data_IF_734590990240
#
_entry.id   IF_734590990240
#
_cell.length_a   1.000
_cell.length_b   1.000
_cell.length_c   1.000
_cell.angle_alpha   90.00
_cell.angle_beta   90.00
_cell.angle_gamma   90.00
#
_symmetry.space_group_name_H-M   'P 1'
#
loop_
_entity.id
_entity.type
_entity.pdbx_description
1 polymer ?
#
# COMPACT_ATOMS: atom_id res chain seq x y z
N UNK A 1 18.93 13.21 -2.68
CA UNK A 1 17.33 13.15 -3.03
C UNK A 1 17.23 11.58 -3.82
N UNK A 2 17.89 12.38 -5.12
CA UNK A 2 17.76 10.94 -6.26
C UNK A 2 18.42 9.61 -6.07
N UNK A 3 19.42 9.83 -5.31
CA UNK A 3 19.86 8.42 -4.56
C UNK A 3 19.46 7.90 -4.04
N UNK A 4 18.35 8.74 -2.77
CA UNK A 4 17.38 7.51 -1.81
C UNK A 4 16.09 7.38 -2.36
N UNK A 5 15.72 7.77 -3.67
CA UNK A 5 14.80 7.15 -4.09
C UNK A 5 15.56 5.81 -4.97
N UNK A 6 16.40 6.01 -5.41
CA UNK A 6 16.96 4.47 -6.19
C UNK A 6 17.12 3.67 -5.21
N UNK A 7 18.02 3.91 -4.06
CA UNK A 7 18.12 3.09 -3.05
C UNK A 7 16.79 2.59 -2.88
N UNK A 8 15.86 2.96 -2.40
CA UNK A 8 14.05 2.33 -2.01
C UNK A 8 13.55 2.15 -3.15
N UNK A 9 13.50 2.07 -4.06
CA UNK A 9 13.31 1.41 -5.20
C UNK A 9 13.74 -0.34 -5.23
N UNK A 10 15.03 0.02 -4.77
CA UNK A 10 15.97 -1.29 -4.60
C UNK A 10 15.60 -2.45 -3.72
N UNK A 11 15.34 -1.52 -2.71
CA UNK A 11 15.08 -2.46 -1.57
C UNK A 11 13.61 -3.09 -1.58
N UNK A 12 12.55 -1.61 -2.41
CA UNK A 12 11.33 -2.66 -2.88
C UNK A 12 11.09 -3.72 -3.62
N UNK A 13 12.23 -4.00 -4.34
CA UNK A 13 12.48 -5.19 -5.39
C UNK A 13 12.98 -6.19 -4.44
N UNK A 14 14.14 -6.11 -4.83
CA UNK A 14 15.14 -6.98 -3.92
C UNK A 14 14.93 -7.35 -2.49
N UNK A 15 14.57 -6.87 -1.58
CA UNK A 15 14.21 -6.91 0.03
C UNK A 15 12.68 -7.79 -0.51
N UNK A 16 11.76 -7.40 -0.86
CA UNK A 16 10.56 -7.94 -0.70
C UNK A 16 10.38 -9.01 -1.29
N UNK A 17 11.54 -9.44 -2.67
CA UNK A 17 11.51 -10.61 -3.06
C UNK A 17 11.88 -11.64 -1.58
N UNK A 18 13.64 -11.07 -1.44
CA UNK A 18 13.72 -11.72 -0.13
C UNK A 18 12.96 -12.15 1.22
N UNK A 19 12.07 -11.37 1.38
CA UNK A 19 11.03 -11.18 2.08
C UNK A 19 9.86 -12.69 1.86
N UNK A 20 9.77 -12.30 0.97
CA UNK A 20 8.46 -13.21 -0.06
C UNK A 20 9.60 -14.64 0.05
N UNK A 21 10.53 -14.77 0.03
CA UNK A 21 11.35 -16.69 -0.09
C UNK A 21 11.52 -17.03 1.27
N UNK A 22 11.84 -16.00 2.04
CA UNK A 22 11.55 -16.24 3.79
C UNK A 22 10.54 -16.46 4.57
N UNK A 23 9.41 -15.99 4.35
CA UNK A 23 8.21 -15.67 4.60
C UNK A 23 7.65 -17.64 4.20
N UNK A 24 7.29 -17.57 2.66
CA UNK A 24 7.53 -18.92 2.21
C UNK A 24 8.12 -19.99 3.05
N UNK A 25 9.48 -20.02 3.37
CA UNK A 25 10.24 -21.14 3.60
C UNK A 25 10.33 -21.62 5.18
N UNK A 26 9.54 -19.85 5.61
CA UNK A 26 9.04 -19.92 7.45
C UNK A 26 7.59 -20.67 7.41
N UNK A 27 6.92 -21.07 6.30
CA UNK A 27 5.46 -21.75 6.38
C UNK A 27 4.31 -20.48 6.80
N UNK A 28 4.83 -19.08 6.63
CA UNK A 28 3.53 -18.42 6.73
C UNK A 28 2.64 -18.41 5.82
N UNK A 29 1.41 -18.24 5.97
CA UNK A 29 0.20 -18.31 5.56
C UNK A 29 0.00 -17.29 4.61
N UNK A 30 0.30 -15.83 5.24
CA UNK A 30 -0.47 -14.42 4.49
C UNK A 30 0.94 -13.56 4.53
N UNK A 31 1.30 -12.94 3.96
CA UNK A 31 2.33 -11.58 3.74
C UNK A 31 1.13 -10.17 3.92
N UNK A 32 1.46 -9.48 4.24
CA UNK A 32 0.73 -7.89 3.87
C UNK A 32 2.17 -6.90 3.68
N UNK A 33 1.79 -6.43 2.99
CA UNK A 33 2.74 -5.54 2.35
C UNK A 33 2.31 -3.82 2.47
N UNK A 34 2.94 -2.63 3.07
CA UNK A 34 2.41 -1.48 2.55
C UNK A 34 2.98 -1.12 1.65
N UNK A 35 1.77 -0.43 0.85
CA UNK A 35 2.60 0.75 -0.49
C UNK A 35 1.73 2.18 -0.62
N UNK A 36 2.04 2.22 -1.36
CA UNK A 36 1.21 3.77 -1.76
C UNK A 36 0.50 4.04 -2.83
N UNK A 37 -1.07 5.22 -2.58
CA UNK A 37 -2.34 5.29 -3.55
C UNK A 37 -2.10 6.45 -4.48
N UNK A 38 -0.90 6.79 -4.29
CA UNK A 38 -0.33 8.14 -5.43
C UNK A 38 0.05 7.99 -6.77
N UNK A 39 0.04 6.22 -7.03
CA UNK A 39 0.84 5.97 -8.82
C UNK A 39 0.10 5.03 -9.28
N UNK A 40 -1.08 5.65 -9.26
CA UNK A 40 -2.02 5.35 -10.78
C UNK A 40 -1.28 6.02 -11.81
N UNK A 41 -1.85 4.83 -13.08
CA UNK A 41 -1.75 6.10 -13.85
C UNK A 41 -2.70 6.83 -14.11
N UNK A 42 -1.99 7.76 -15.27
CA UNK A 42 -3.42 8.84 -15.21
C UNK A 42 -4.77 8.14 -15.86
N UNK A 43 -5.58 8.50 -15.48
CA UNK A 43 -6.86 8.27 -16.09
C UNK A 43 -8.19 8.50 -15.16
N UNK A 44 -9.43 8.13 -15.29
CA UNK A 44 -10.77 8.47 -14.98
C UNK A 44 -10.79 8.44 -13.19
N UNK A 45 -10.54 9.41 -12.57
CA UNK A 45 -10.89 9.42 -11.09
C UNK A 45 -12.17 9.60 -10.64
N UNK A 46 -12.84 8.63 -9.27
CA UNK A 46 -11.56 8.26 -8.34
C UNK A 46 -10.54 6.71 -8.99
N UNK A 47 -9.83 6.36 -8.64
CA UNK A 47 -8.82 5.45 -9.10
C UNK A 47 -9.62 3.83 -8.40
N UNK A 48 -9.81 2.95 -8.46
CA UNK A 48 -10.05 1.23 -7.81
C UNK A 48 -8.74 0.85 -8.25
N UNK A 49 -8.89 -0.02 -7.12
CA UNK A 49 -7.75 -1.13 -7.00
C UNK A 49 -7.11 -2.04 -8.27
N UNK A 50 -8.18 -2.10 -9.54
CA UNK A 50 -8.30 -2.79 -10.59
C UNK A 50 -7.49 -1.92 -11.77
N UNK A 51 -7.93 -0.40 -11.55
CA UNK A 51 -6.76 0.38 -12.34
C UNK A 51 -5.15 -0.19 -12.46
N UNK A 52 -4.82 0.57 -13.44
CA UNK A 52 -3.25 0.00 -13.96
C UNK A 52 -2.30 1.49 -12.62
N UNK A 53 -1.21 1.03 -12.73
CA UNK A 53 -0.10 1.38 -11.57
C UNK A 53 0.44 2.21 -13.06
N UNK A 54 1.30 3.26 -13.11
CA UNK A 54 1.55 4.53 -13.93
C UNK A 54 3.07 3.46 -14.35
N UNK A 55 3.20 2.72 -14.87
CA UNK A 55 4.34 1.85 -15.34
C UNK A 55 4.98 2.80 -16.45
N UNK A 56 4.43 3.80 -17.01
CA UNK A 56 5.10 4.71 -17.79
C UNK A 56 5.46 5.94 -17.51
N UNK A 57 5.32 5.65 -16.20
CA UNK A 57 6.17 7.22 -15.49
C UNK A 57 7.53 7.39 -16.28
N UNK A 58 7.48 9.06 -16.58
CA UNK A 58 9.18 9.30 -16.02
C UNK A 58 10.22 9.77 -15.46
N UNK A 59 11.46 10.24 -15.72
CA UNK A 59 12.32 10.57 -14.76
C UNK A 59 12.05 10.11 -13.52
N UNK A 60 11.87 10.93 -12.47
CA UNK A 60 12.11 10.68 -10.96
C UNK A 60 11.10 10.13 -10.68
N UNK A 61 10.60 9.97 -10.72
CA UNK A 61 8.95 9.65 -10.76
C UNK A 61 8.59 8.31 -11.12
N UNK A 62 9.06 7.91 -12.31
CA UNK A 62 9.61 5.84 -12.74
C UNK A 62 10.68 5.14 -11.90
N UNK A 63 11.28 5.87 -11.03
CA UNK A 63 12.32 5.43 -10.23
C UNK A 63 10.91 4.84 -9.05
N UNK A 64 10.11 5.85 -8.32
CA UNK A 64 9.39 5.03 -7.10
C UNK A 64 8.34 4.28 -7.78
N UNK A 65 7.54 4.88 -8.65
CA UNK A 65 6.64 3.81 -9.47
C UNK A 65 7.28 2.33 -9.59
N UNK A 66 8.24 2.27 -10.70
CA UNK A 66 8.68 1.24 -10.48
C UNK A 66 9.22 0.08 -9.21
N UNK A 67 9.60 0.77 -8.14
CA UNK A 67 9.48 0.62 -7.02
C UNK A 67 8.15 -0.59 -6.08
N UNK A 68 7.14 0.71 -6.47
CA UNK A 68 5.53 0.03 -6.10
C UNK A 68 5.17 -1.40 -6.77
N UNK A 69 5.33 -0.78 -8.31
CA UNK A 69 5.13 -2.14 -8.83
C UNK A 69 5.83 -3.42 -8.68
N UNK A 70 6.94 -3.54 -8.76
CA UNK A 70 7.90 -4.38 -8.38
C UNK A 70 7.43 -5.51 -6.82
N UNK A 71 7.22 -4.30 -5.78
CA UNK A 71 6.46 -4.77 -4.05
C UNK A 71 5.61 -5.35 -4.67
N UNK A 72 4.42 -5.14 -5.46
CA UNK A 72 3.24 -5.08 -5.44
C UNK A 72 3.38 -6.62 -6.38
N UNK A 73 3.80 -7.03 -7.58
CA UNK A 73 4.25 -8.21 -8.24
C UNK A 73 4.41 -9.06 -7.37
N UNK A 74 5.25 -9.12 -6.18
CA UNK A 74 5.99 -9.60 -5.73
C UNK A 74 5.34 -10.21 -4.37
N UNK A 75 4.63 -9.72 -3.97
CA UNK A 75 3.90 -10.09 -2.44
C UNK A 75 2.26 -10.36 -3.20
N UNK A 76 1.60 -10.37 -4.27
CA UNK A 76 0.44 -10.67 -4.62
C UNK A 76 0.62 -11.99 -5.78
N UNK A 77 1.90 -12.01 -6.08
CA UNK A 77 2.50 -13.79 -7.01
C UNK A 77 3.34 -14.30 -5.26
N UNK A 78 3.26 -13.99 -4.36
CA UNK A 78 3.40 -14.96 -3.12
C UNK A 78 2.97 -16.73 -3.06
N UNK A 79 1.98 -17.30 -3.82
CA UNK A 79 1.51 -17.82 -3.96
C UNK A 79 2.32 -19.14 -3.50
N UNK A 80 2.11 -19.95 -2.29
CA UNK A 80 0.69 -20.29 -2.04
C UNK A 80 0.46 -19.51 -0.54
N UNK A 81 1.11 -18.48 -0.35
CA UNK A 81 0.42 -17.47 0.53
C UNK A 81 -0.14 -16.90 0.39
N UNK A 82 -0.92 -16.18 0.62
CA UNK A 82 -2.33 -14.77 0.83
C UNK A 82 -0.83 -13.51 0.74
N UNK A 83 -1.20 -13.12 -0.72
CA UNK A 83 -0.48 -12.12 -0.64
C UNK A 83 -1.61 -10.39 -0.19
N UNK A 84 -1.28 -9.87 0.44
CA UNK A 84 -1.85 -8.71 0.52
C UNK A 84 -1.44 -7.28 0.82
N UNK A 85 -1.81 -6.51 -0.54
CA UNK A 85 -1.08 -4.97 -0.56
C UNK A 85 -2.02 -3.69 -0.11
N UNK A 86 -1.65 -3.03 0.82
CA UNK A 86 -2.30 -2.17 1.52
C UNK A 86 -1.68 -0.78 0.80
N UNK A 87 -2.58 -0.16 0.11
CA UNK A 87 -1.67 0.96 -0.92
C UNK A 87 -2.40 2.23 0.08
N UNK A 88 -1.59 3.03 1.21
CA UNK A 88 -1.68 3.72 1.82
C UNK A 88 -1.51 5.10 1.41
N UNK A 89 -2.79 6.22 1.67
CA UNK A 89 -2.44 7.86 2.02
C UNK A 89 -1.30 8.53 2.09
N UNK A 90 -1.09 9.47 2.16
CA UNK A 90 0.39 10.13 3.18
C UNK A 90 -0.24 9.93 4.77
N UNK A 91 0.50 9.19 5.29
CA UNK A 91 -0.03 9.08 6.56
C UNK A 91 0.39 10.89 7.26
N UNK A 92 -0.40 10.69 8.33
CA UNK A 92 -0.24 12.00 9.40
C UNK A 92 -0.93 11.66 10.61
N UNK A 93 -0.57 12.12 11.68
CA UNK A 93 -0.66 11.98 13.21
C UNK A 93 0.59 11.66 13.91
N UNK A 94 0.17 11.32 15.56
CA UNK A 94 1.49 11.03 16.07
C UNK A 94 2.25 10.04 15.61
N UNK A 95 3.83 10.24 15.66
CA UNK A 95 4.87 9.19 15.58
C UNK A 95 5.52 9.64 13.97
N UNK A 96 4.25 9.83 12.99
CA UNK A 96 4.75 10.44 11.28
C UNK A 96 5.80 11.39 11.13
N UNK A 97 5.96 11.89 11.94
CA UNK A 97 6.68 13.37 11.33
C UNK A 97 5.46 13.86 10.77
N UNK A 98 4.46 14.05 10.34
CA UNK A 98 3.34 14.78 9.81
C UNK A 98 1.83 14.90 10.63
N UNK A 99 2.41 16.20 11.03
CA UNK A 99 1.02 16.26 12.35
C UNK A 99 -0.14 16.94 11.35
N UNK A 100 -0.19 17.44 9.81
CA UNK A 100 -1.13 17.65 8.88
C UNK A 100 -1.33 16.65 8.04
N UNK A 101 -2.51 16.44 7.68
CA UNK A 101 -3.43 15.59 6.45
C UNK A 101 -2.69 16.45 5.16
N UNK A 102 -2.33 15.15 4.22
CA UNK A 102 -1.79 16.15 2.89
C UNK A 102 -2.91 14.95 1.90
N UNK A 103 -3.67 14.90 0.67
CA UNK A 103 -4.76 14.08 -0.03
C UNK A 103 -3.43 13.60 -0.94
N UNK A 104 -3.65 11.88 -1.22
CA UNK A 104 -5.27 11.19 -0.53
C UNK A 104 -4.43 10.57 0.87
N UNK A 105 -4.69 11.25 2.23
CA UNK A 105 -4.30 11.06 3.61
C UNK A 105 -4.93 10.15 4.00
N UNK A 106 -3.96 9.27 5.20
CA UNK A 106 -4.42 8.35 6.43
C UNK A 106 -3.62 8.57 7.18
N UNK A 107 -4.87 9.11 8.31
CA UNK A 107 -4.39 8.56 10.09
C UNK A 107 -3.29 7.35 10.12
N UNK A 108 -2.28 7.48 10.97
CA UNK A 108 -1.89 6.56 11.44
C UNK A 108 -2.75 5.45 12.64
N UNK A 109 -3.58 5.83 13.04
CA UNK A 109 -4.12 5.09 13.45
C UNK A 109 -5.38 3.80 12.58
N UNK A 110 -5.87 4.88 11.67
CA UNK A 110 -6.98 4.04 10.83
C UNK A 110 -5.86 3.19 9.86
N UNK A 111 -3.99 3.69 9.30
CA UNK A 111 -3.72 2.83 8.90
C UNK A 111 -3.28 1.73 9.54
N UNK A 112 -2.58 1.58 10.75
CA UNK A 112 -2.62 0.44 11.80
C UNK A 112 -3.91 -0.33 11.98
N UNK A 113 -4.83 0.16 12.46
CA UNK A 113 -6.24 -0.74 11.75
C UNK A 113 -6.37 -1.15 10.92
N UNK A 114 -6.10 -0.60 9.57
CA UNK A 114 -6.39 -1.26 8.20
C UNK A 114 -5.17 -2.95 7.88
N UNK A 115 -3.90 -2.41 8.65
CA UNK A 115 -3.32 -3.83 8.89
C UNK A 115 -3.52 -4.77 9.76
N UNK A 116 -4.14 -4.62 10.74
CA UNK A 116 -4.82 -5.36 11.25
C UNK A 116 -6.50 -6.02 10.75
N UNK A 117 -7.27 -5.58 10.16
CA UNK A 117 -8.28 -5.98 9.51
C UNK A 117 -7.56 -7.08 8.58
N UNK A 118 -6.70 -6.44 7.90
CA UNK A 118 -6.23 -7.36 6.78
C UNK A 118 -5.28 -8.78 7.43
N UNK A 119 -4.91 -8.77 8.74
CA UNK A 119 -4.31 -10.16 9.28
C UNK A 119 -5.54 -10.97 9.62
N UNK A 120 -6.65 -9.72 9.96
CA UNK A 120 -7.93 -10.74 10.64
C UNK A 120 -8.92 -11.53 9.24
N UNK A 121 -9.05 -10.91 8.40
CA UNK A 121 -10.19 -11.18 6.91
C UNK A 121 -9.57 -10.96 6.12
N UNK A 122 -8.18 -10.38 5.88
CA UNK A 122 -7.50 -9.74 4.47
C UNK A 122 -7.40 -11.01 3.25
N UNK A 123 -8.33 -11.15 2.18
CA UNK A 123 -8.25 -12.04 1.28
C UNK A 123 -7.19 -11.13 0.28
N UNK A 124 -6.29 -12.39 -0.92
CA UNK A 124 -5.52 -12.10 -1.84
C UNK A 124 -6.06 -10.82 -2.47
N UNK A 125 -5.19 -9.83 -2.71
CA UNK A 125 -5.23 -8.72 -3.22
C UNK A 125 -4.46 -7.47 -2.64
N UNK A 126 -4.70 -5.90 -3.65
CA UNK A 126 -4.67 -4.62 -3.00
C UNK A 126 -5.64 -3.73 -2.61
N UNK A 127 -5.61 -2.91 -1.77
CA UNK A 127 -6.86 -1.95 -1.09
C UNK A 127 -6.01 -1.21 -1.26
N UNK A 128 -6.98 -0.02 -1.67
CA UNK A 128 -6.51 1.62 -1.30
C UNK A 128 -6.94 1.96 -0.05
N UNK A 129 -6.27 2.30 1.22
CA UNK A 129 -6.45 3.06 2.41
C UNK A 129 -6.19 4.33 2.69
N UNK A 130 -7.14 5.59 2.63
CA UNK A 130 -7.38 6.68 2.88
C UNK A 130 -8.60 7.83 2.91
N UNK A 131 -8.38 8.55 4.10
CA UNK A 131 -9.84 9.15 3.87
C UNK A 131 -10.28 9.92 2.79
N UNK A 132 -11.70 9.99 2.86
CA UNK A 132 -12.25 10.07 1.72
C UNK A 132 -11.48 11.78 0.60
N UNK A 133 -11.75 11.26 -0.42
CA UNK A 133 -11.05 12.44 -1.46
C UNK A 133 -11.48 12.04 -3.31
N UNK A 134 -10.77 12.81 -3.54
CA UNK A 134 -11.37 12.76 -5.07
C UNK A 134 -10.48 11.72 -5.99
N UNK A 135 -9.38 11.47 -5.85
CA UNK A 135 -7.97 10.67 -6.13
C UNK A 135 -8.63 9.16 -6.27
N UNK A 136 -8.89 8.76 -5.14
CA UNK A 136 -9.25 6.97 -5.26
C UNK A 136 -10.46 6.90 -4.08
N UNK A 137 -11.06 5.46 -4.81
CA UNK A 137 -11.62 4.73 -3.69
C UNK A 137 -11.17 4.23 -2.90
N UNK A 138 -12.10 3.78 -1.84
CA UNK A 138 -11.72 3.19 -0.57
C UNK A 138 -13.12 2.10 -0.34
N UNK A 139 -14.06 1.99 -1.60
CA UNK A 139 -15.16 1.31 -1.15
C UNK A 139 -14.54 -0.46 -0.68
N UNK A 140 -13.80 -0.66 -1.44
CA UNK A 140 -13.20 -2.29 -1.26
C UNK A 140 -12.46 -2.82 0.02
N UNK A 141 -11.90 -1.69 0.32
CA UNK A 141 -11.34 -1.81 2.13
C UNK A 141 -12.71 -1.81 2.76
N UNK A 142 -13.32 -1.29 2.69
CA UNK A 142 -14.84 -0.99 4.07
C UNK A 142 -15.57 -2.10 3.58
N UNK A 143 -15.80 -2.66 2.29
CA UNK A 143 -16.58 -3.80 2.54
C UNK A 143 -16.13 -5.34 2.38
N UNK A 144 -14.92 -5.27 2.31
CA UNK A 144 -14.32 -6.34 2.43
C UNK A 144 -13.61 -6.80 3.83
N UNK A 145 -13.14 -5.68 4.05
CA UNK A 145 -12.00 -5.65 5.64
C UNK A 145 -12.73 -5.10 6.42
N UNK A 146 -13.68 -4.27 6.08
CA UNK A 146 -14.60 -3.46 7.56
C UNK A 146 -14.30 -2.35 8.12
N UNK A 147 -12.90 -1.85 6.92
CA UNK A 147 -11.91 -1.09 7.37
C UNK A 147 -12.57 0.48 7.55
N UNK A 148 -11.94 1.75 8.39
CA UNK A 148 -13.01 3.04 8.61
C UNK A 148 -11.54 3.91 8.93
N UNK A 149 -11.81 4.99 7.94
CA UNK A 149 -11.36 6.45 7.39
C UNK A 149 -11.01 6.47 8.71
N UNK A 150 -12.27 6.62 9.56
CA UNK A 150 -12.61 7.07 10.95
C UNK A 150 -11.77 6.83 12.43
N UNK A 151 -11.06 5.73 11.98
CA UNK A 151 -10.73 5.00 12.92
C UNK A 151 -9.68 5.55 13.87
N UNK A 152 -9.38 5.39 15.80
CA UNK A 152 -9.15 6.28 16.17
C UNK A 152 -8.31 5.51 17.69
N UNK A 153 -6.93 5.12 17.82
CA UNK A 153 -7.05 4.27 19.07
C UNK A 153 -7.74 5.59 20.13
N UNK A 154 -8.24 5.01 21.12
CA UNK A 154 -8.27 5.89 22.52
C UNK A 154 -7.14 5.92 23.05
N UNK A 155 -7.30 7.13 23.49
CA UNK A 155 -5.98 7.61 24.36
C UNK A 155 -5.47 6.84 25.72
#
# INVERSE_FOLDING_TARGET
MAEASVRNARIRDEGTRNLVDAAKAAGAKRLIAQSIAWVYAPGSEPHAETDPLDSGAEGGRAISVGGVVALEKHVLGASPMTGIVLRYGHLYGPGTGAEAAAAPAVHVDAAAYAALVAVERGEQGAFNVAEPNGHITTDKAVSELGWRAGFRLAA
#
